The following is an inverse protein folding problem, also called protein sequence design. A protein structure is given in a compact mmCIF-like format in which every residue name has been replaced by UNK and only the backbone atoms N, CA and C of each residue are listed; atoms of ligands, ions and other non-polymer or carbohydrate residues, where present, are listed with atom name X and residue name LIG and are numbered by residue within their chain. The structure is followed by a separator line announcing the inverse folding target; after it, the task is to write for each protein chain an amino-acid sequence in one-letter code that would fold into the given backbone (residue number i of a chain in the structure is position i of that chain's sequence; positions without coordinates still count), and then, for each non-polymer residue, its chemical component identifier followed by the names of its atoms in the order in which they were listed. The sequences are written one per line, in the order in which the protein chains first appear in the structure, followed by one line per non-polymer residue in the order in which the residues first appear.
data_IF_976298048801
#
_entry.id   IF_976298048801
#
_cell.length_a   1.000
_cell.length_b   1.000
_cell.length_c   1.000
_cell.angle_alpha   90.00
_cell.angle_beta   90.00
_cell.angle_gamma   90.00
#
_symmetry.space_group_name_H-M   'P 1'
#
loop_
_entity.id
_entity.type
_entity.pdbx_description
1 polymer ?
#
# COMPACT_ATOMS: atom_id res chain seq x y z
N UNK A 1 -8.35 -5.04 -11.79
CA UNK A 1 -8.29 -3.81 -12.49
C UNK A 1 -7.98 -3.07 -11.38
N UNK A 2 -7.17 -1.96 -11.30
CA UNK A 2 -7.24 -0.75 -10.81
C UNK A 2 -7.77 0.35 -10.70
N UNK A 3 -8.67 0.98 -9.90
CA UNK A 3 -9.41 1.52 -9.66
C UNK A 3 -9.46 3.63 -8.59
N UNK A 4 -8.58 2.92 -7.90
CA UNK A 4 -7.96 4.19 -7.06
C UNK A 4 -6.82 3.91 -6.13
N UNK A 5 -6.37 5.12 -6.26
CA UNK A 5 -4.96 5.26 -5.10
C UNK A 5 -5.41 6.50 -3.99
N UNK A 6 -4.75 6.17 -2.80
CA UNK A 6 -4.42 7.01 -1.75
C UNK A 6 -3.46 7.13 -1.26
N UNK A 7 -3.04 8.40 -1.03
CA UNK A 7 -1.67 8.45 -0.06
C UNK A 7 -1.67 9.67 0.40
N UNK A 8 -0.54 9.26 1.88
CA UNK A 8 -1.09 10.40 3.00
C UNK A 8 0.49 10.50 3.90
N UNK A 9 0.91 11.68 3.90
CA UNK A 9 2.76 11.94 4.20
C UNK A 9 3.59 11.63 4.08
N UNK A 10 3.25 11.16 2.17
CA UNK A 10 4.30 11.10 0.95
C UNK A 10 4.47 12.11 0.07
N UNK A 11 6.09 12.49 0.05
CA UNK A 11 6.88 13.50 -0.55
C UNK A 11 6.25 14.59 -0.22
N UNK A 12 5.52 15.04 -1.49
CA UNK A 12 4.88 16.46 -1.76
C UNK A 12 3.55 16.12 -0.49
N UNK A 13 2.95 15.29 -1.11
CA UNK A 13 1.56 15.18 -0.08
C UNK A 13 1.42 15.14 1.53
N UNK A 14 1.09 15.97 2.32
CA UNK A 14 1.04 16.09 3.56
C UNK A 14 -0.38 15.14 4.04
N UNK A 15 -1.69 15.80 3.87
CA UNK A 15 -2.64 15.26 3.98
C UNK A 15 -3.43 14.22 2.92
N UNK A 16 -3.97 13.23 3.20
CA UNK A 16 -4.77 12.44 2.16
C UNK A 16 -5.18 12.71 1.17
N UNK A 17 -4.36 12.48 -0.06
CA UNK A 17 -5.17 12.85 -1.29
C UNK A 17 -5.45 11.42 -1.94
N UNK A 18 -6.63 11.37 -2.78
CA UNK A 18 -7.27 9.97 -2.89
C UNK A 18 -7.53 10.19 -4.92
N UNK A 19 -6.97 9.50 -5.37
CA UNK A 19 -7.42 9.79 -6.76
C UNK A 19 -7.59 7.98 -7.48
N UNK A 20 -9.28 8.35 -8.32
CA UNK A 20 -9.93 7.61 -8.67
C UNK A 20 -9.46 7.95 -10.16
N UNK A 21 -9.35 6.46 -10.62
CA UNK A 21 -8.78 5.69 -12.29
C UNK A 21 -9.50 5.09 -12.93
N UNK A 22 -9.51 5.54 -13.99
CA UNK A 22 -10.54 5.39 -15.33
C UNK A 22 -9.32 4.44 -15.97
N UNK A 23 -9.49 3.65 -16.70
CA UNK A 23 -8.90 2.55 -18.01
C UNK A 23 -8.10 3.18 -18.34
N UNK A 24 -7.70 4.77 -19.07
CA UNK A 24 -6.74 5.82 -19.32
C UNK A 24 -7.32 6.68 -18.22
N UNK A 25 -5.85 7.17 -17.70
CA UNK A 25 -6.09 8.43 -16.84
C UNK A 25 -5.14 9.22 -17.30
N UNK A 26 -5.05 10.56 -17.39
CA UNK A 26 -4.01 11.81 -17.50
C UNK A 26 -3.85 12.37 -16.20
N UNK A 27 -2.39 12.46 -16.27
CA UNK A 27 -1.71 13.21 -15.09
C UNK A 27 -1.07 14.50 -15.73
N UNK A 28 -1.57 15.59 -15.68
CA UNK A 28 -0.87 17.12 -15.94
C UNK A 28 -0.99 17.97 -15.16
N UNK A 29 -0.36 18.98 -14.73
CA UNK A 29 -0.40 20.77 -14.29
C UNK A 29 1.02 20.79 -14.21
N UNK A 30 1.69 21.98 -13.53
CA UNK A 30 2.56 22.69 -12.98
C UNK A 30 4.19 21.78 -12.99
N UNK A 31 4.87 21.84 -13.03
CA UNK A 31 5.99 20.82 -12.71
C UNK A 31 5.66 21.20 -10.96
N UNK A 32 6.46 20.30 -10.41
CA UNK A 32 6.76 20.11 -8.99
C UNK A 32 4.98 19.97 -8.62
N UNK A 33 3.94 19.85 -9.07
CA UNK A 33 2.77 19.72 -8.36
C UNK A 33 2.56 18.55 -7.89
N UNK A 34 3.45 17.63 -7.41
CA UNK A 34 3.44 15.60 -7.26
C UNK A 34 2.93 15.01 -8.13
N UNK A 35 3.02 15.28 -9.91
CA UNK A 35 2.84 14.42 -10.52
C UNK A 35 3.46 12.90 -10.34
N UNK A 36 5.09 12.99 -10.18
CA UNK A 36 5.83 12.50 -10.24
C UNK A 36 6.14 11.41 -8.96
N UNK A 37 5.42 12.28 -7.42
CA UNK A 37 5.17 11.44 -6.87
C UNK A 37 4.14 10.52 -7.02
N UNK A 38 3.17 10.60 -7.48
CA UNK A 38 1.80 9.70 -7.74
C UNK A 38 2.13 8.63 -8.44
N UNK A 39 2.98 8.49 -9.22
CA UNK A 39 3.78 7.24 -9.76
C UNK A 39 4.27 6.78 -8.99
N UNK A 40 5.72 7.69 -8.29
CA UNK A 40 6.51 6.55 -7.20
C UNK A 40 5.54 6.05 -6.59
N UNK A 41 4.78 6.23 -6.29
CA UNK A 41 3.78 5.92 -4.74
C UNK A 41 3.54 4.40 -5.30
N UNK A 42 3.03 4.08 -6.82
CA UNK A 42 2.60 3.34 -7.26
C UNK A 42 3.91 2.01 -7.10
N UNK A 43 4.69 2.59 -8.06
CA UNK A 43 5.58 1.83 -8.19
C UNK A 43 6.81 1.31 -6.78
N UNK A 44 6.89 2.01 -5.54
CA UNK A 44 7.27 1.70 -4.31
C UNK A 44 6.15 1.05 -3.99
N UNK A 45 5.00 1.28 -4.00
CA UNK A 45 4.05 -0.49 -3.64
C UNK A 45 4.24 -1.84 -4.30
N UNK A 46 4.48 -1.13 -5.63
CA UNK A 46 4.43 -2.81 -6.60
C UNK A 46 6.20 -3.08 -6.16
N UNK A 47 6.99 -2.47 -5.90
CA UNK A 47 8.34 -3.36 -5.69
C UNK A 47 8.15 -4.02 -4.10
N UNK A 48 7.52 -3.49 -3.55
CA UNK A 48 7.26 -3.79 -1.81
C UNK A 48 6.41 -4.92 -1.91
N UNK A 49 5.41 -4.76 -2.43
CA UNK A 49 4.67 -6.23 -2.82
C UNK A 49 4.88 -7.26 -3.38
N UNK A 50 5.95 -7.09 -4.37
CA UNK A 50 6.78 -8.11 -5.01
C UNK A 50 8.03 -8.68 -4.88
N UNK A 51 8.36 -7.83 -3.29
CA UNK A 51 9.88 -8.10 -3.18
C UNK A 51 9.50 -9.90 -2.12
N UNK A 52 10.74 -10.30 -2.75
CA UNK A 52 10.53 -11.78 -2.18
C UNK A 52 11.04 -12.03 -0.49
N UNK A 53 11.56 -10.76 0.07
CA UNK A 53 11.87 -10.80 1.62
C UNK A 53 11.31 -9.95 2.56
N UNK A 54 9.86 -10.30 2.32
CA UNK A 54 8.66 -10.01 3.28
C UNK A 54 8.83 -9.37 4.61
N UNK A 55 9.64 -9.17 4.87
CA UNK A 55 9.82 -9.00 6.76
C UNK A 55 8.88 -7.24 6.76
N UNK A 56 8.19 -7.16 5.95
CA UNK A 56 6.88 -6.07 6.57
C UNK A 56 7.64 -4.68 6.56
N UNK A 57 8.79 -3.89 5.71
CA UNK A 57 9.10 -3.33 5.24
C UNK A 57 8.76 -2.08 4.30
N UNK A 58 8.68 -1.22 4.09
CA UNK A 58 8.87 -0.18 2.82
C UNK A 58 10.08 -0.48 2.09
N UNK A 59 10.30 -1.34 0.81
CA UNK A 59 11.20 -0.94 -0.14
C UNK A 59 10.98 0.47 -0.57
N UNK A 60 12.06 0.93 -0.44
CA UNK A 60 12.28 2.10 -0.72
C UNK A 60 13.64 2.12 -2.25
N UNK A 61 14.25 1.26 -2.16
CA UNK A 61 15.10 1.49 -2.93
C UNK A 61 14.88 -0.23 -3.67
N UNK A 62 15.13 0.23 -5.14
CA UNK A 62 14.41 -0.93 -5.78
C UNK A 62 14.23 -1.04 -7.40
N UNK A 63 14.69 -2.25 -7.91
CA UNK A 63 14.16 -2.42 -9.45
C UNK A 63 13.31 -1.34 -10.22
N UNK A 64 12.32 -0.98 -9.47
CA UNK A 64 10.93 -0.07 -10.04
C UNK A 64 11.22 1.24 -9.80
N UNK A 65 11.82 2.03 -8.82
CA UNK A 65 11.48 3.17 -8.07
C UNK A 65 12.85 3.09 -7.83
N UNK A 66 13.72 4.09 -7.24
CA UNK A 66 14.76 4.40 -6.21
C UNK A 66 14.17 6.04 -5.77
N UNK A 67 13.60 5.61 -4.07
CA UNK A 67 12.89 7.03 -3.41
C UNK A 67 14.34 7.00 -2.10
N UNK A 68 15.38 6.67 -2.20
CA UNK A 68 16.60 6.77 -1.21
C UNK A 68 15.78 5.98 -0.03
N UNK A 69 15.61 6.71 0.85
CA UNK A 69 14.94 6.38 2.16
C UNK A 69 13.71 6.70 2.85
N UNK A 70 13.35 6.05 4.02
CA UNK A 70 12.44 6.56 4.50
C UNK A 70 11.96 7.92 4.91
N UNK A 71 13.08 8.22 5.15
CA UNK A 71 13.53 9.87 5.75
C UNK A 71 12.92 10.87 4.10
N UNK A 72 13.66 10.27 3.33
CA UNK A 72 13.42 10.84 2.16
C UNK A 72 12.48 10.67 1.54
N UNK A 73 11.44 9.52 1.58
CA UNK A 73 9.40 9.82 1.82
C UNK A 73 8.51 10.08 2.17
N UNK A 74 8.98 10.61 3.81
CA UNK A 74 7.99 11.36 4.53
C UNK A 74 8.29 12.38 4.35
N UNK A 75 6.34 13.00 4.29
CA UNK A 75 6.66 14.45 4.07
C UNK A 75 7.08 15.31 5.23
N UNK A 76 8.02 16.37 4.43
CA UNK A 76 8.55 17.23 5.18
C UNK A 76 10.10 16.67 5.51
N UNK A 77 10.92 15.30 5.27
CA UNK A 77 11.65 14.68 6.39
C UNK A 77 11.10 14.35 7.51
N UNK A 78 9.56 14.36 8.34
CA UNK A 78 9.47 14.52 9.33
C UNK A 78 9.32 12.94 9.58
N UNK A 79 10.21 12.03 10.45
CA UNK A 79 9.99 10.80 10.74
C UNK A 79 9.24 10.13 11.79
N UNK A 80 8.87 11.10 12.27
CA UNK A 80 7.60 10.76 13.99
C UNK A 80 6.17 10.66 12.61
N UNK A 81 5.62 11.04 11.81
CA UNK A 81 4.57 10.90 10.81
C UNK A 81 4.33 9.36 10.31
N UNK A 82 3.66 8.80 10.58
CA UNK A 82 3.46 7.50 9.67
C UNK A 82 3.09 7.72 7.79
N UNK A 83 3.60 7.11 6.75
CA UNK A 83 3.40 7.11 5.57
C UNK A 83 2.25 6.26 5.43
N UNK A 84 0.82 6.91 5.02
CA UNK A 84 -0.07 6.05 4.38
C UNK A 84 -0.18 5.71 3.09
N UNK A 85 -0.11 4.74 2.64
CA UNK A 85 -0.43 4.16 1.23
C UNK A 85 -1.88 3.33 0.82
N UNK A 86 -2.13 3.28 -0.35
CA UNK A 86 -3.73 2.89 -0.41
C UNK A 86 -3.81 2.64 -2.29
N UNK A 87 -4.25 1.55 -2.04
CA UNK A 87 -4.97 1.17 -3.20
C UNK A 87 -5.97 0.36 -3.25
N UNK A 88 -7.08 0.64 -4.26
CA UNK A 88 -8.25 0.13 -4.79
C UNK A 88 -8.36 -1.16 -5.89
N UNK A 89 -8.94 -2.11 -5.79
CA UNK A 89 -9.35 -2.88 -7.08
C UNK A 89 -10.22 -3.64 -7.27
N UNK A 90 -10.76 -4.28 -8.40
CA UNK A 90 -11.77 -5.37 -8.48
C UNK A 90 -11.55 -6.12 -9.52
N UNK A 91 -11.68 -7.27 -10.03
CA UNK A 91 -11.51 -8.13 -10.71
C UNK A 91 -12.21 -8.07 -12.46
N UNK A 92 -11.54 -8.16 -13.27
CA UNK A 92 -11.80 -8.31 -14.65
C UNK A 92 -12.57 -9.87 -15.29
N UNK A 93 -12.30 -10.53 -14.44
CA UNK A 93 -12.35 -12.09 -14.55
C UNK A 93 -13.86 -12.63 -14.40
N UNK A 94 -14.17 -13.19 -15.83
CA UNK A 94 -15.50 -13.82 -15.11
C UNK A 94 -15.39 -14.94 -14.58
N UNK A 95 -16.95 -15.36 -13.96
CA UNK A 95 -16.81 -16.39 -13.31
C UNK A 95 -16.05 -17.70 -13.77
N UNK A 96 -16.37 -17.86 -14.79
CA UNK A 96 -15.70 -19.01 -15.75
C UNK A 96 -14.23 -18.81 -15.76
N UNK A 97 -14.13 -17.73 -16.02
CA UNK A 97 -12.41 -17.39 -16.50
C UNK A 97 -11.56 -17.41 -15.17
N UNK A 98 -12.13 -17.35 -13.79
CA UNK A 98 -12.12 -17.13 -12.40
C UNK A 98 -11.77 -19.17 -11.96
N UNK A 99 -12.32 -19.44 -12.44
CA UNK A 99 -12.74 -21.17 -12.12
C UNK A 99 -11.52 -22.27 -13.35
N UNK A 100 -11.35 -21.62 -14.16
CA UNK A 100 -10.21 -22.10 -15.05
C UNK A 100 -9.03 -21.52 -14.30
N UNK A 101 -8.51 -20.57 -14.19
CA UNK A 101 -6.92 -20.30 -13.05
C UNK A 101 -7.09 -20.75 -12.23
N UNK A 102 -8.19 -21.11 -11.28
CA UNK A 102 -7.76 -21.29 -9.66
C UNK A 102 -8.10 -22.47 -9.63
N UNK A 103 -9.28 -23.23 -10.45
CA UNK A 103 -9.77 -24.56 -9.90
C UNK A 103 -10.97 -24.65 -8.86
N UNK A 104 -11.52 -23.28 -8.74
CA UNK A 104 -12.65 -22.58 -7.59
C UNK A 104 -13.55 -22.37 -7.87
N UNK A 105 -14.60 -21.98 -7.48
CA UNK A 105 -15.89 -20.87 -7.58
C UNK A 105 -14.91 -19.86 -6.97
N UNK A 106 -15.76 -18.84 -7.71
CA UNK A 106 -15.05 -17.30 -7.17
C UNK A 106 -16.04 -17.31 -5.52
N UNK A 107 -14.99 -16.88 -4.60
CA UNK A 107 -15.78 -16.43 -3.14
C UNK A 107 -16.36 -15.54 -3.15
N UNK A 108 -15.84 -14.20 -4.09
CA UNK A 108 -16.66 -12.72 -4.09
C UNK A 108 -16.71 -12.47 -5.52
N UNK A 109 -17.31 -11.65 -5.83
CA UNK A 109 -18.37 -10.87 -7.03
C UNK A 109 -16.85 -10.38 -7.55
N UNK A 110 -16.79 -10.67 -9.32
CA UNK A 110 -15.71 -9.79 -10.05
C UNK A 110 -15.70 -8.48 -9.58
N UNK A 111 -17.16 -7.88 -9.44
CA UNK A 111 -17.44 -6.36 -9.26
C UNK A 111 -17.22 -5.58 -7.81
N UNK A 112 -16.72 -7.12 -7.09
CA UNK A 112 -16.61 -5.83 -5.63
C UNK A 112 -15.37 -5.26 -5.35
N UNK A 113 -14.76 -4.29 -5.12
CA UNK A 113 -13.98 -3.20 -4.62
C UNK A 113 -13.50 -3.60 -3.72
N UNK A 114 -12.21 -4.68 -3.58
CA UNK A 114 -10.89 -4.90 -2.72
C UNK A 114 -10.03 -3.64 -2.30
N UNK A 115 -9.73 -3.27 -1.41
CA UNK A 115 -9.12 -2.05 -0.87
C UNK A 115 -8.25 -2.39 0.32
N UNK A 116 -6.88 -1.88 -0.25
CA UNK A 116 -5.50 -2.72 0.91
C UNK A 116 -4.95 -0.97 0.86
N UNK A 117 -4.59 -0.89 2.60
CA UNK A 117 -4.51 -0.31 2.93
C UNK A 117 -2.57 -0.56 3.97
N UNK A 118 -1.57 -0.04 3.55
CA UNK A 118 -0.49 -0.07 4.48
C UNK A 118 -0.33 1.57 5.21
N UNK A 119 0.18 1.41 5.92
CA UNK A 119 0.66 2.10 7.28
C UNK A 119 1.87 1.94 7.36
N UNK A 120 3.19 2.60 7.14
CA UNK A 120 4.42 2.45 7.61
C UNK A 120 4.90 3.44 8.38
N UNK A 121 5.65 2.88 9.61
CA UNK A 121 6.77 3.74 10.14
C UNK A 121 8.31 3.86 10.21
N UNK A 122 8.59 4.99 10.63
CA UNK A 122 10.40 4.79 10.95
C UNK A 122 10.78 3.68 12.20
N UNK A 123 11.92 2.69 12.10
CA UNK A 123 12.36 2.14 13.25
C UNK A 123 12.69 3.66 14.12
N UNK A 124 12.75 3.56 15.18
CA UNK A 124 13.72 4.60 16.20
C UNK A 124 15.20 3.34 16.29
N UNK A 125 16.04 3.61 15.41
CA UNK A 125 17.31 3.06 15.03
C UNK A 125 17.72 2.35 16.93
N UNK A 126 17.58 1.60 16.21
CA UNK A 126 18.66 0.35 17.49
C UNK A 126 20.18 -0.25 16.65
N UNK A 127 21.13 0.86 17.15
CA UNK A 127 22.62 0.69 16.00
C UNK A 127 22.54 0.90 14.94
N UNK A 128 23.19 1.71 14.01
CA UNK A 128 23.80 1.53 12.47
C UNK A 128 24.39 0.62 11.99
N UNK A 129 23.75 -0.26 11.62
CA UNK A 129 23.95 -1.08 10.36
C UNK A 129 23.69 -0.47 8.77
N UNK A 130 24.48 -0.23 8.40
CA UNK A 130 24.50 0.57 6.93
C UNK A 130 23.73 0.23 5.85
N UNK A 131 22.85 -0.93 6.32
CA UNK A 131 21.40 -1.45 4.92
C UNK A 131 20.38 -2.18 5.72
N UNK A 132 20.13 -1.83 7.25
CA UNK A 132 18.75 -1.96 7.77
C UNK A 132 17.96 -0.89 7.30
N UNK A 133 16.84 -1.47 6.63
CA UNK A 133 15.26 -0.75 6.41
C UNK A 133 14.73 -0.09 7.60
N UNK A 134 15.29 1.24 7.13
CA UNK A 134 14.56 2.05 8.19
C UNK A 134 13.00 2.34 8.84
N UNK A 135 12.43 1.46 7.74
CA UNK A 135 10.45 1.39 7.98
C UNK A 135 10.08 -0.08 8.65
N UNK A 136 8.88 0.41 8.86
CA UNK A 136 8.45 -1.19 9.20
C UNK A 136 6.78 -1.20 9.35
N UNK A 137 5.94 -2.28 8.80
CA UNK A 137 4.66 -1.96 8.85
C UNK A 137 3.65 -2.02 10.19
N UNK A 138 3.17 -0.76 10.64
CA UNK A 138 2.78 -0.87 11.61
C UNK A 138 1.21 -1.10 11.62
N UNK A 139 0.82 -0.81 10.22
CA UNK A 139 -0.63 -1.10 10.22
C UNK A 139 -1.20 -1.98 8.83
N UNK A 140 -1.97 -3.11 8.41
CA UNK A 140 -2.41 -3.41 7.41
C UNK A 140 -3.97 -3.83 7.93
N UNK A 141 -4.81 -3.16 6.01
CA UNK A 141 -5.75 -2.87 6.34
C UNK A 141 -6.59 -3.73 4.76
N UNK A 142 -7.14 -4.47 4.84
CA UNK A 142 -7.82 -5.05 3.66
C UNK A 142 -9.39 -5.16 4.10
N UNK A 143 -9.97 -4.60 2.99
CA UNK A 143 -11.37 -4.73 3.19
C UNK A 143 -12.32 -4.89 1.90
N UNK A 144 -12.94 -5.28 1.35
CA UNK A 144 -14.30 -6.01 0.54
C UNK A 144 -15.49 -5.09 0.53
N UNK A 145 -15.97 -4.13 -0.18
CA UNK A 145 -17.34 -4.00 -0.55
C UNK A 145 -17.59 -4.43 -2.10
N UNK A 146 -19.44 -4.28 -1.63
CA UNK A 146 -19.85 -4.16 -2.71
C UNK A 146 -20.12 -2.95 -3.62
N UNK A 147 -20.10 -2.88 -4.79
CA UNK A 147 -19.85 -1.84 -5.40
C UNK A 147 -21.21 -0.67 -5.84
N UNK A 148 -22.20 -1.42 -6.00
CA UNK A 148 -23.81 -1.01 -5.64
C UNK A 148 -24.31 -0.40 -4.29
N UNK A 149 -24.39 -0.87 -3.23
CA UNK A 149 -24.92 -0.26 -2.17
C UNK A 149 -23.51 0.24 -1.36
N UNK A 150 -22.30 -0.67 -1.45
CA UNK A 150 -21.36 -0.49 -0.37
C UNK A 150 -21.07 -1.20 1.05
N UNK A 151 -21.52 -2.65 0.92
CA UNK A 151 -21.88 -3.27 1.94
C UNK A 151 -21.21 -3.62 2.16
N UNK A 152 -19.93 -3.89 3.05
CA UNK A 152 -18.90 -4.63 3.79
C UNK A 152 -18.90 -5.92 3.71
N UNK A 153 -18.49 -6.78 3.36
CA UNK A 153 -18.61 -8.39 2.80
C UNK A 153 -16.86 -8.83 3.73
N UNK A 154 -16.03 -8.02 3.75
CA UNK A 154 -15.06 -8.66 4.32
C UNK A 154 -13.91 -7.29 4.73
N UNK A 155 -13.52 -7.51 6.67
CA UNK A 155 -12.82 -6.89 6.71
C UNK A 155 -11.21 -7.38 7.83
N UNK A 156 -10.06 -7.14 7.26
CA UNK A 156 -9.19 -7.47 7.82
C UNK A 156 -8.31 -6.24 8.17
N UNK A 157 -7.89 -5.64 9.65
CA UNK A 157 -7.09 -5.19 10.07
C UNK A 157 -6.11 -5.85 11.24
N UNK A 158 -4.79 -5.53 10.42
CA UNK A 158 -3.61 -6.35 11.55
C UNK A 158 -2.89 -5.25 11.31
N UNK A 159 -2.52 -4.94 13.13
CA UNK A 159 -1.39 -3.60 13.33
C UNK A 159 -0.41 -4.68 13.90
N UNK A 160 0.83 -3.90 13.96
CA UNK A 160 2.02 -4.07 14.92
C UNK A 160 1.32 -4.67 16.23
N UNK A 161 1.98 -5.63 17.11
CA UNK A 161 1.21 -6.07 18.50
C UNK A 161 2.59 -5.15 19.35
N UNK A 162 1.49 -5.44 19.94
CA UNK A 162 2.74 -4.39 21.36
C UNK A 162 4.04 -5.77 22.05
N UNK A 163 4.97 -4.68 21.72
CA UNK A 163 6.23 -6.00 22.01
C UNK A 163 5.84 -6.98 23.73
N UNK A 164 6.01 -8.32 23.40
CA UNK A 164 5.65 -8.68 24.79
C UNK A 164 4.50 -9.78 25.04
N UNK A 165 3.58 -9.74 23.71
CA UNK A 165 2.21 -10.39 23.59
C UNK A 165 1.95 -11.45 23.68
N UNK A 166 3.33 -12.13 23.26
CA UNK A 166 3.40 -13.37 22.64
C UNK A 166 4.38 -14.62 22.71
N UNK A 167 4.73 -13.57 24.34
CA UNK A 167 5.77 -13.94 25.09
C UNK A 167 5.43 -15.73 25.91
N UNK A 168 3.94 -15.68 25.78
CA UNK A 168 3.42 -17.29 26.23
C UNK A 168 2.41 -18.48 25.54
N UNK A 169 3.73 -18.21 24.65
CA UNK A 169 3.50 -19.61 23.69
C UNK A 169 4.68 -20.11 22.90
N UNK A 170 5.79 -20.17 23.74
CA UNK A 170 6.74 -21.32 23.73
C UNK A 170 6.40 -22.01 24.91
#
# INVERSE_FOLDING_TARGET
MLSKISMSNFKSFADKQELELAPITLIFGQNSSGKSTIIQSLLGMKQTLSSPHRQGEFIAIGPCVDLNSFSSIVHRHNVKNDIKLSFSFFSNLSGAGYTDIFSEAPFLAASDIRSIEFTYSHKEDGGIEDNTPSSYLKNFKYSVETKVNKQNKLKINISKGKLNYTNELL
#
